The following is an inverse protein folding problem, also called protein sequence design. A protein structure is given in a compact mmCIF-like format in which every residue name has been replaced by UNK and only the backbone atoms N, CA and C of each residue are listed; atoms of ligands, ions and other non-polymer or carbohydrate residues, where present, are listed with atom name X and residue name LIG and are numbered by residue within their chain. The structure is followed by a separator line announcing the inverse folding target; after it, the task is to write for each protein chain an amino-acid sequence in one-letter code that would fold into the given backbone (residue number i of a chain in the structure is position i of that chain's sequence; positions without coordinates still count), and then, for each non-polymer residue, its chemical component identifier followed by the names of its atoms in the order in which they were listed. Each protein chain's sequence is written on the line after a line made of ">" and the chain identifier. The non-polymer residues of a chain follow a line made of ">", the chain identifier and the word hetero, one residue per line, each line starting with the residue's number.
data_IF_132206826632
#
_entry.id   IF_132206826632
#
_cell.length_a   1.000
_cell.length_b   1.000
_cell.length_c   1.000
_cell.angle_alpha   90.00
_cell.angle_beta   90.00
_cell.angle_gamma   90.00
#
_symmetry.space_group_name_H-M   'P 1'
#
loop_
_entity.id
_entity.type
_entity.pdbx_description
1 polymer ?
#
# COMPACT_ATOMS: atom_id res chain seq x y z
N UNK A 1 15.50 58.13 2.44
CA UNK A 1 14.34 57.12 2.59
C UNK A 1 14.68 56.14 2.87
N UNK A 2 14.70 55.37 3.98
CA UNK A 2 14.90 53.50 3.71
C UNK A 2 13.63 52.90 3.14
N UNK A 3 13.55 52.72 2.27
CA UNK A 3 12.66 51.41 1.85
C UNK A 3 12.84 50.50 3.01
N UNK A 4 11.44 50.22 3.54
CA UNK A 4 11.08 49.11 4.67
C UNK A 4 10.67 48.08 4.09
N UNK A 5 11.27 47.62 3.43
CA UNK A 5 11.12 46.30 2.90
C UNK A 5 10.74 45.10 3.80
N UNK A 6 9.81 45.03 4.40
CA UNK A 6 9.37 43.74 5.34
C UNK A 6 9.24 42.53 4.11
N UNK A 7 10.52 42.03 4.64
CA UNK A 7 10.72 40.83 3.74
C UNK A 7 9.56 39.52 4.30
N UNK A 8 8.77 39.16 3.68
CA UNK A 8 7.71 38.24 4.02
C UNK A 8 8.75 36.91 3.60
N UNK A 9 9.00 36.36 5.47
CA UNK A 9 9.69 35.49 5.45
C UNK A 9 8.49 33.87 5.49
N UNK A 10 8.29 33.13 4.87
CA UNK A 10 7.75 31.89 5.28
C UNK A 10 8.61 30.84 6.24
N UNK A 11 7.91 30.04 6.78
CA UNK A 11 8.56 28.67 7.67
C UNK A 11 9.93 28.34 6.84
N UNK A 12 9.15 27.88 5.74
CA UNK A 12 10.39 27.28 5.08
C UNK A 12 12.26 28.19 4.68
N UNK A 13 11.79 29.30 4.93
CA UNK A 13 13.34 30.02 5.12
C UNK A 13 13.98 29.91 6.36
N UNK A 14 13.30 29.16 7.64
CA UNK A 14 14.19 28.71 8.88
C UNK A 14 14.55 27.63 8.86
N UNK A 15 14.06 26.58 7.98
CA UNK A 15 14.51 24.80 8.04
C UNK A 15 15.83 24.90 7.89
N UNK A 16 16.30 24.19 9.78
CA UNK A 16 17.65 23.64 9.72
C UNK A 16 18.00 25.60 9.65
N UNK A 17 17.99 26.25 10.49
CA UNK A 17 18.87 27.71 10.63
C UNK A 17 19.12 27.85 12.58
N UNK A 18 19.58 28.18 12.31
CA UNK A 18 19.98 28.53 14.27
C UNK A 18 19.04 29.90 14.52
N UNK A 19 18.99 30.75 13.63
CA UNK A 19 18.00 32.27 13.53
C UNK A 19 16.84 31.79 14.15
N UNK A 20 15.88 32.10 15.61
CA UNK A 20 14.89 31.92 16.13
C UNK A 20 14.82 30.39 16.87
N UNK A 21 15.44 29.65 16.34
CA UNK A 21 15.33 28.59 16.70
C UNK A 21 15.17 28.36 18.54
N UNK A 22 14.75 27.71 18.74
CA UNK A 22 14.25 27.17 20.15
C UNK A 22 14.17 25.73 20.95
N UNK A 23 14.68 25.10 19.52
CA UNK A 23 14.79 23.37 19.84
C UNK A 23 15.56 23.14 18.71
N UNK A 24 16.71 21.72 19.34
CA UNK A 24 17.08 21.18 18.28
C UNK A 24 16.38 19.59 18.70
N UNK A 25 16.58 19.03 17.13
CA UNK A 25 15.86 17.73 17.22
C UNK A 25 17.61 16.79 16.66
N UNK A 26 17.17 15.56 17.47
CA UNK A 26 18.63 14.75 17.17
C UNK A 26 17.94 13.46 17.07
N UNK A 27 18.60 12.74 16.06
CA UNK A 27 17.74 11.33 15.40
C UNK A 27 19.73 11.12 14.74
N UNK A 28 19.98 9.60 14.73
CA UNK A 28 20.37 8.86 14.16
C UNK A 28 22.01 9.83 14.07
N UNK A 29 22.72 10.15 15.22
CA UNK A 29 23.53 11.10 15.05
C UNK A 29 23.77 12.06 14.29
N UNK A 30 22.65 12.62 13.18
CA UNK A 30 21.94 13.98 13.37
C UNK A 30 21.38 15.07 14.20
N UNK A 31 21.77 16.12 13.76
CA UNK A 31 20.81 17.23 14.39
C UNK A 31 20.09 18.43 13.07
N UNK A 32 18.94 18.72 13.82
CA UNK A 32 18.81 20.12 12.89
C UNK A 32 17.84 21.07 14.02
N UNK A 33 18.27 22.49 13.79
CA UNK A 33 17.76 23.50 14.23
C UNK A 33 16.06 23.69 13.64
N UNK A 34 15.60 23.96 14.69
CA UNK A 34 13.99 23.86 15.03
C UNK A 34 12.88 25.00 15.75
N UNK A 35 12.00 24.99 15.28
CA UNK A 35 11.47 25.79 16.09
C UNK A 35 10.07 25.30 16.17
N UNK A 36 9.88 25.89 18.05
CA UNK A 36 8.98 24.08 18.55
C UNK A 36 7.24 24.37 17.41
N UNK A 37 7.05 25.98 18.24
CA UNK A 37 5.68 26.50 17.28
C UNK A 37 5.80 25.89 16.00
N UNK A 38 6.73 25.60 15.10
CA UNK A 38 6.15 24.85 13.65
C UNK A 38 6.02 23.70 13.45
N UNK A 39 7.00 22.67 14.55
CA UNK A 39 6.96 21.63 14.83
C UNK A 39 5.57 21.18 15.33
N UNK A 40 5.29 21.93 16.42
CA UNK A 40 3.87 21.79 17.08
C UNK A 40 2.39 22.15 16.24
N UNK A 41 2.58 22.52 15.11
CA UNK A 41 1.80 23.25 13.93
C UNK A 41 0.82 21.87 13.28
N UNK A 42 1.89 20.98 13.06
CA UNK A 42 1.86 20.03 12.20
C UNK A 42 1.80 18.29 12.74
N UNK A 43 2.32 18.31 14.16
CA UNK A 43 3.30 17.27 14.65
C UNK A 43 2.53 17.17 16.24
N UNK A 44 1.22 16.38 16.42
CA UNK A 44 0.71 16.35 17.33
C UNK A 44 1.73 15.82 18.79
N UNK A 45 2.50 15.12 18.44
CA UNK A 45 3.51 14.38 19.00
C UNK A 45 4.20 15.36 19.19
N UNK A 46 4.79 16.49 18.66
CA UNK A 46 6.02 17.69 19.13
C UNK A 46 5.09 18.69 20.11
N UNK A 47 3.52 18.86 19.54
CA UNK A 47 2.89 19.31 20.46
C UNK A 47 2.78 19.03 21.67
N UNK A 48 2.51 17.87 21.61
CA UNK A 48 2.62 17.16 23.62
C UNK A 48 3.38 16.79 24.31
N UNK A 49 4.83 16.77 23.54
CA UNK A 49 6.31 17.15 23.98
C UNK A 49 6.47 18.66 24.47
N UNK A 50 6.28 19.38 23.99
CA UNK A 50 6.80 21.05 24.51
C UNK A 50 5.61 21.28 25.25
N UNK A 51 4.46 20.84 25.46
CA UNK A 51 3.38 21.50 26.73
C UNK A 51 2.77 20.00 27.33
N UNK A 52 3.36 19.30 27.34
CA UNK A 52 3.57 17.76 28.64
C UNK A 52 4.30 18.76 29.77
N UNK A 53 3.83 17.85 30.90
CA UNK A 53 4.86 18.10 32.61
C UNK A 53 6.04 17.31 32.27
N UNK A 54 6.77 16.72 31.51
CA UNK A 54 8.11 16.12 31.31
C UNK A 54 8.73 16.81 30.99
N UNK A 55 10.10 16.71 31.42
CA UNK A 55 11.39 17.39 31.35
C UNK A 55 11.89 17.91 29.97
N UNK A 56 11.12 16.65 29.24
CA UNK A 56 11.43 17.07 27.71
C UNK A 56 10.60 18.42 27.01
N UNK A 57 9.68 18.83 27.95
CA UNK A 57 8.67 20.33 27.57
C UNK A 57 9.49 21.75 27.79
N UNK A 58 10.52 21.44 28.94
CA UNK A 58 11.33 22.97 29.21
C UNK A 58 12.98 22.54 28.53
N UNK A 59 13.36 21.50 27.96
CA UNK A 59 14.16 21.17 27.08
C UNK A 59 14.48 22.23 25.95
N UNK A 60 15.62 22.40 25.74
CA UNK A 60 16.20 22.95 24.10
C UNK A 60 16.90 22.10 23.36
N UNK A 61 16.23 20.27 23.70
CA UNK A 61 16.76 19.69 22.87
C UNK A 61 15.60 18.18 22.81
N UNK A 62 15.60 17.85 21.60
CA UNK A 62 14.66 16.68 21.95
C UNK A 62 15.84 15.15 21.05
N UNK A 63 15.78 14.29 21.63
CA UNK A 63 16.66 13.22 20.89
C UNK A 63 15.12 11.93 20.88
N UNK A 64 15.30 11.74 19.41
CA UNK A 64 14.51 10.70 18.44
C UNK A 64 15.20 9.72 18.28
N UNK A 65 16.35 9.14 18.91
CA UNK A 65 16.83 8.08 18.99
C UNK A 65 17.48 7.59 17.53
N UNK A 66 17.90 6.47 17.62
CA UNK A 66 18.42 5.44 15.73
C UNK A 66 17.43 4.96 15.47
N UNK A 67 16.37 4.46 15.82
CA UNK A 67 15.17 3.66 15.23
C UNK A 67 14.45 3.65 14.10
N UNK A 68 14.89 5.16 13.74
CA UNK A 68 14.15 5.31 12.62
C UNK A 68 15.25 6.05 11.65
N UNK A 69 14.74 5.88 10.35
CA UNK A 69 15.89 5.96 9.12
C UNK A 69 15.76 7.50 9.22
N UNK A 70 17.52 8.03 9.11
CA UNK A 70 17.57 9.60 9.10
C UNK A 70 17.33 10.22 8.64
N UNK A 71 16.49 9.92 7.05
CA UNK A 71 16.61 10.33 5.62
C UNK A 71 14.66 10.20 6.16
N UNK A 72 14.19 9.76 6.03
CA UNK A 72 12.23 9.80 6.77
C UNK A 72 12.02 11.13 7.88
N UNK A 73 12.68 10.97 8.53
CA UNK A 73 12.93 11.91 9.58
C UNK A 73 13.25 13.22 8.95
N UNK A 74 14.12 13.28 8.36
CA UNK A 74 14.38 14.94 7.84
C UNK A 74 13.18 15.22 6.70
N UNK A 75 12.85 14.56 5.97
CA UNK A 75 11.84 14.39 4.97
C UNK A 75 10.66 14.94 6.30
N UNK A 76 10.02 14.17 6.83
CA UNK A 76 9.20 14.48 7.73
C UNK A 76 9.33 15.72 8.58
N UNK A 77 10.53 16.18 8.72
CA UNK A 77 10.62 17.75 9.35
C UNK A 77 10.58 18.76 8.24
N UNK A 78 11.17 17.84 6.58
CA UNK A 78 10.95 19.31 5.81
C UNK A 78 9.25 19.55 5.43
N UNK A 79 8.28 18.36 5.35
CA UNK A 79 7.29 18.96 5.59
C UNK A 79 6.82 19.91 6.23
N UNK A 80 7.05 19.46 7.77
CA UNK A 80 6.71 20.31 8.39
C UNK A 80 6.65 22.06 8.30
N UNK A 81 7.91 22.37 7.62
CA UNK A 81 8.30 23.35 7.21
C UNK A 81 7.77 23.74 5.66
N UNK A 82 7.10 22.88 5.63
CA UNK A 82 6.28 23.12 4.63
C UNK A 82 7.36 23.32 3.12
N UNK A 83 8.41 22.28 3.37
CA UNK A 83 8.88 22.26 2.27
C UNK A 83 8.62 21.06 1.73
N UNK A 84 9.03 20.65 0.20
CA UNK A 84 8.58 19.07 -0.08
C UNK A 84 9.64 18.28 0.43
N UNK A 85 9.28 17.27 1.07
CA UNK A 85 9.53 15.84 1.53
C UNK A 85 10.37 15.06 0.93
N UNK A 86 9.95 14.73 -0.63
CA UNK A 86 10.16 13.88 -1.92
C UNK A 86 11.61 14.90 -2.55
N UNK A 87 11.99 15.97 -2.26
CA UNK A 87 13.41 16.43 -3.18
C UNK A 87 14.32 16.99 -2.30
N UNK A 88 15.00 15.94 -3.48
CA UNK A 88 16.51 16.31 -3.00
C UNK A 88 16.75 18.04 -2.53
N UNK A 89 17.57 18.35 -1.40
CA UNK A 89 18.62 19.36 -1.31
C UNK A 89 19.17 19.26 -2.40
N UNK A 90 20.05 19.62 -3.47
CA UNK A 90 21.14 20.14 -4.21
C UNK A 90 22.00 20.41 -3.36
N UNK A 91 22.56 20.22 -3.08
CA UNK A 91 23.31 20.83 -1.87
C UNK A 91 25.02 20.77 -2.53
N UNK A 92 25.29 22.37 -3.53
CA UNK A 92 26.34 22.11 -3.25
C UNK A 92 27.17 22.95 -1.56
N UNK A 93 27.02 21.55 -1.38
CA UNK A 93 27.54 20.99 0.10
C UNK A 93 28.90 19.91 0.13
N UNK A 94 30.35 20.42 0.12
CA UNK A 94 31.65 19.45 0.10
C UNK A 94 31.31 18.53 1.16
N UNK A 95 30.29 18.41 1.80
CA UNK A 95 30.45 17.22 3.40
C UNK A 95 29.47 15.86 2.33
N UNK A 96 30.09 14.87 2.77
CA UNK A 96 29.93 13.66 2.27
C UNK A 96 28.92 12.91 2.71
N UNK A 97 27.56 13.18 2.37
CA UNK A 97 26.16 12.63 2.41
C UNK A 97 25.75 12.80 1.03
N UNK A 98 26.14 11.55 0.50
CA UNK A 98 26.04 11.21 -1.25
C UNK A 98 24.02 11.64 -0.97
N UNK A 99 23.96 12.04 -2.33
CA UNK A 99 22.86 12.48 -3.03
C UNK A 99 22.46 11.23 -3.36
N UNK A 100 21.61 10.45 -2.69
CA UNK A 100 20.41 9.49 -2.95
C UNK A 100 19.66 9.78 -3.44
N UNK A 101 18.96 9.34 -4.53
CA UNK A 101 17.95 9.32 -5.71
C UNK A 101 17.05 8.48 -4.84
N UNK A 102 16.24 8.67 -3.65
CA UNK A 102 15.11 8.21 -2.64
C UNK A 102 13.81 8.34 -3.45
N UNK A 103 13.53 9.31 -4.50
CA UNK A 103 12.10 9.63 -5.04
C UNK A 103 11.88 8.00 -5.69
N UNK A 104 12.59 7.38 -5.66
CA UNK A 104 12.55 6.05 -6.45
C UNK A 104 12.00 4.68 -5.61
N UNK A 105 12.00 4.89 -4.83
CA UNK A 105 12.70 3.72 -3.57
C UNK A 105 11.06 3.80 -2.63
N UNK A 106 10.71 2.36 -3.06
CA UNK A 106 9.20 2.09 -1.99
C UNK A 106 9.82 2.01 -0.69
N UNK A 107 11.24 1.62 -0.47
CA UNK A 107 11.24 1.71 0.92
C UNK A 107 11.30 3.02 1.33
N UNK A 108 11.88 3.92 0.81
CA UNK A 108 12.03 5.14 1.73
C UNK A 108 10.56 6.05 1.41
N UNK A 109 9.68 5.47 1.07
CA UNK A 109 8.04 5.75 1.14
C UNK A 109 7.64 5.15 2.08
N UNK A 110 7.86 3.70 2.60
CA UNK A 110 7.77 3.23 3.94
C UNK A 110 8.15 3.89 5.33
N UNK A 111 9.33 4.29 5.00
CA UNK A 111 9.76 4.59 6.22
C UNK A 111 9.44 6.53 6.34
N UNK A 112 9.33 7.01 5.16
CA UNK A 112 8.79 8.44 5.15
C UNK A 112 6.78 8.16 6.14
N UNK A 113 6.57 7.49 5.79
CA UNK A 113 5.41 6.85 6.24
C UNK A 113 4.98 6.56 7.55
N UNK A 114 5.90 5.66 8.10
CA UNK A 114 6.07 5.00 9.06
C UNK A 114 6.81 6.41 10.26
N UNK A 115 7.45 7.06 9.90
CA UNK A 115 7.95 8.14 10.41
C UNK A 115 6.74 9.06 10.66
N UNK A 116 6.22 9.57 9.42
CA UNK A 116 4.80 10.77 9.95
C UNK A 116 3.65 9.89 10.61
N UNK A 117 3.39 8.42 10.47
CA UNK A 117 2.86 7.55 11.59
C UNK A 117 3.39 8.20 13.46
N UNK A 118 4.33 7.99 13.25
CA UNK A 118 4.84 7.82 14.82
C UNK A 118 5.20 8.63 15.70
N UNK A 119 4.94 10.51 14.69
CA UNK A 119 5.29 11.67 15.15
C UNK A 119 4.21 12.12 14.79
N UNK A 120 3.11 12.09 14.81
CA UNK A 120 1.20 11.98 13.92
C UNK A 120 1.52 13.54 13.20
N UNK A 121 2.15 13.15 12.05
CA UNK A 121 2.47 13.86 11.36
C UNK A 121 1.39 13.71 9.98
N UNK A 122 -0.12 13.73 10.39
CA UNK A 122 -0.90 13.16 9.69
C UNK A 122 -1.23 13.93 7.92
N UNK A 123 -0.89 15.30 8.06
CA UNK A 123 -0.78 15.40 6.89
C UNK A 123 0.15 15.39 5.66
N UNK A 124 0.96 14.84 6.24
CA UNK A 124 2.29 13.61 5.23
C UNK A 124 1.57 12.06 4.89
N UNK A 125 0.82 11.52 5.58
CA UNK A 125 0.64 10.22 5.08
C UNK A 125 -0.05 9.82 3.92
N UNK A 126 -0.90 10.77 3.46
CA UNK A 126 -2.08 11.04 2.20
C UNK A 126 -0.95 11.05 1.44
N UNK A 127 -0.01 12.29 1.13
CA UNK A 127 0.86 12.48 0.33
C UNK A 127 1.96 11.27 0.03
N UNK A 128 2.09 10.98 0.89
CA UNK A 128 3.41 9.72 1.09
C UNK A 128 2.22 8.17 0.08
N UNK A 129 1.37 8.28 0.83
CA UNK A 129 0.55 6.81 0.30
C UNK A 129 0.36 7.27 -1.52
N UNK A 130 -0.04 8.31 -1.98
CA UNK A 130 -0.29 8.48 -3.11
C UNK A 130 1.06 8.41 -3.99
N UNK A 131 2.14 8.89 -3.82
CA UNK A 131 3.13 8.74 -4.24
C UNK A 131 3.68 7.51 -4.65
N UNK A 132 3.64 6.38 -3.10
CA UNK A 132 4.09 4.74 -3.21
C UNK A 132 2.96 4.34 -4.07
N UNK A 133 1.60 4.46 -3.92
CA UNK A 133 1.03 3.64 -4.98
C UNK A 133 1.07 4.11 -6.58
N UNK A 134 1.35 5.12 -7.08
CA UNK A 134 1.90 5.44 -8.53
C UNK A 134 3.43 5.10 -8.83
N UNK A 135 4.25 4.32 -7.68
CA UNK A 135 5.63 3.75 -7.76
C UNK A 135 5.24 2.08 -7.80
N UNK A 136 4.64 2.15 -6.87
CA UNK A 136 4.05 0.22 -6.88
C UNK A 136 3.81 0.04 -8.98
N UNK A 137 3.01 0.87 -9.26
CA UNK A 137 2.28 0.57 -10.66
C UNK A 137 3.50 0.33 -11.66
N UNK A 138 4.95 0.97 -11.68
CA UNK A 138 6.04 1.32 -12.25
C UNK A 138 6.95 0.22 -11.90
N UNK A 139 7.09 -0.28 -10.57
CA UNK A 139 8.11 -1.08 -10.20
C UNK A 139 7.85 -2.24 -9.66
N UNK A 140 6.65 -2.35 -9.80
CA UNK A 140 6.22 -4.29 -9.62
C UNK A 140 7.14 -5.21 -9.62
N UNK A 141 7.04 -4.69 -11.13
CA UNK A 141 7.77 -6.21 -11.95
C UNK A 141 9.62 -6.42 -11.54
N UNK A 142 10.21 -5.58 -10.34
CA UNK A 142 11.41 -5.23 -10.12
C UNK A 142 11.55 -6.72 -8.89
N UNK A 143 12.59 -6.94 -8.55
CA UNK A 143 13.13 -8.31 -7.78
C UNK A 143 12.92 -7.17 -6.30
N UNK A 144 13.21 -6.15 -6.28
CA UNK A 144 13.47 -5.21 -4.52
C UNK A 144 11.92 -5.12 -4.42
N UNK A 145 10.77 -5.22 -5.22
CA UNK A 145 9.32 -4.86 -4.55
C UNK A 145 8.68 -5.89 -3.26
N UNK A 146 9.13 -7.48 -4.12
CA UNK A 146 8.99 -8.38 -2.67
C UNK A 146 9.25 -8.00 -1.58
N UNK A 147 10.93 -7.22 -1.19
CA UNK A 147 11.62 -7.34 -0.53
C UNK A 147 10.65 -5.70 0.61
N UNK A 148 10.45 -5.13 -0.19
CA UNK A 148 9.77 -3.60 -0.50
C UNK A 148 8.37 -4.21 0.85
N UNK A 149 7.25 -4.75 0.05
CA UNK A 149 6.01 -5.25 0.88
C UNK A 149 6.09 -6.14 2.08
N UNK A 150 7.51 -7.00 1.85
CA UNK A 150 8.01 -7.34 2.72
C UNK A 150 8.24 -6.70 4.37
N UNK A 151 8.93 -5.47 4.38
CA UNK A 151 9.32 -4.62 5.02
C UNK A 151 7.91 -3.96 5.59
N UNK A 152 7.07 -3.65 4.66
CA UNK A 152 5.94 -3.18 4.99
C UNK A 152 4.89 -3.92 5.91
N UNK A 153 4.72 -5.34 5.48
CA UNK A 153 3.40 -5.95 5.84
C UNK A 153 4.08 -7.12 6.66
N UNK A 154 5.36 -7.65 7.43
CA UNK A 154 6.22 -8.84 7.79
C UNK A 154 6.00 -8.51 9.42
N UNK A 155 6.28 -9.24 10.27
CA UNK A 155 6.23 -8.99 11.78
C UNK A 155 7.50 -8.24 12.26
N UNK A 156 8.38 -8.26 11.27
CA UNK A 156 9.13 -6.87 12.01
C UNK A 156 9.20 -5.01 11.29
N UNK A 157 7.61 -5.59 10.64
CA UNK A 157 6.73 -4.20 10.44
C UNK A 157 6.50 -3.50 11.78
N UNK A 158 6.48 -1.97 11.75
CA UNK A 158 6.08 -1.55 13.20
C UNK A 158 4.76 -1.63 13.09
N UNK A 159 4.72 -1.68 14.42
CA UNK A 159 2.56 -0.93 14.77
C UNK A 159 2.77 0.03 14.19
N UNK A 160 1.84 0.61 12.53
CA UNK A 160 1.19 1.35 12.54
C UNK A 160 -0.33 1.84 12.59
N UNK A 161 -0.49 2.93 13.34
CA UNK A 161 -1.83 3.09 13.64
C UNK A 161 -2.71 3.39 12.53
N UNK A 162 -2.34 4.24 11.66
CA UNK A 162 -2.68 3.90 10.13
C UNK A 162 -2.19 2.75 9.54
N UNK A 163 -3.37 1.88 9.13
CA UNK A 163 -3.03 0.85 8.48
C UNK A 163 -3.14 0.94 6.43
N UNK A 164 -3.37 2.00 6.24
CA UNK A 164 -3.72 2.55 4.64
C UNK A 164 -2.61 2.38 3.86
N UNK A 165 -1.52 2.35 4.64
CA UNK A 165 -0.23 1.91 3.36
C UNK A 165 -0.07 0.27 3.14
N UNK A 166 -0.06 -0.46 4.32
CA UNK A 166 -0.42 -1.92 3.95
C UNK A 166 -1.76 -2.36 3.33
N UNK A 167 -2.75 -1.71 3.70
CA UNK A 167 -4.00 -1.82 2.79
C UNK A 167 -4.21 -1.74 1.59
N UNK A 168 -3.56 -0.36 0.80
CA UNK A 168 -3.10 -0.42 -0.24
C UNK A 168 -1.82 -1.30 -0.79
N UNK A 169 -1.23 -1.40 -0.55
CA UNK A 169 -0.04 -2.65 -0.50
C UNK A 169 -0.79 -3.96 -0.88
N UNK A 170 -1.81 -4.47 -0.02
CA UNK A 170 -2.61 -5.85 -0.03
C UNK A 170 -3.03 -5.68 -1.23
N UNK A 171 -3.70 -4.39 -1.62
CA UNK A 171 -5.12 -3.95 -2.27
C UNK A 171 -4.36 -4.58 -4.25
N UNK A 172 -3.28 -3.89 -3.46
CA UNK A 172 -2.57 -3.83 -5.71
C UNK A 172 -1.67 -5.56 -5.65
N UNK A 173 -1.57 -5.83 -4.37
CA UNK A 173 -1.02 -7.46 -4.56
C UNK A 173 -1.86 -8.21 -4.89
N UNK A 174 -2.81 -8.17 -4.60
CA UNK A 174 -3.92 -8.93 -4.73
C UNK A 174 -4.40 -8.41 -6.13
N UNK A 175 -4.55 -7.56 -6.69
CA UNK A 175 -5.06 -7.16 -8.44
C UNK A 175 -4.25 -7.85 -9.44
N UNK A 176 -3.20 -7.69 -8.74
CA UNK A 176 -1.87 -8.01 -9.49
C UNK A 176 -1.30 -9.88 -9.36
N UNK A 177 -2.25 -10.39 -8.53
CA UNK A 177 -1.75 -11.64 -7.80
C UNK A 177 -1.26 -12.61 -9.22
N UNK A 178 -2.29 -13.11 -10.29
CA UNK A 178 -1.82 -13.85 -11.17
C UNK A 178 -0.22 -13.83 -11.82
N UNK A 179 0.30 -12.44 -11.98
CA UNK A 179 1.43 -12.53 -12.38
C UNK A 179 2.27 -12.77 -11.02
N UNK A 180 2.45 -12.09 -10.24
CA UNK A 180 2.96 -12.27 -8.67
C UNK A 180 3.48 -13.00 -8.41
N UNK A 181 2.63 -14.44 -8.32
CA UNK A 181 2.54 -15.99 -7.62
C UNK A 181 3.32 -16.32 -8.81
N UNK A 182 3.65 -15.82 -9.86
CA UNK A 182 5.00 -16.54 -10.91
C UNK A 182 6.56 -16.53 -10.43
N UNK A 183 6.58 -14.86 -9.69
CA UNK A 183 7.73 -14.99 -8.93
C UNK A 183 8.22 -15.32 -7.79
N UNK A 184 9.48 -16.55 -7.84
CA UNK A 184 9.38 -17.60 -6.66
C UNK A 184 9.46 -16.62 -5.22
N UNK A 185 10.29 -15.26 -5.28
CA UNK A 185 10.84 -14.13 -4.48
C UNK A 185 9.41 -14.12 -3.63
N UNK A 186 7.73 -13.69 -4.05
CA UNK A 186 7.08 -13.37 -3.81
C UNK A 186 6.28 -14.63 -2.79
N UNK A 187 6.53 -15.90 -3.73
CA UNK A 187 6.00 -16.91 -2.91
C UNK A 187 6.29 -17.18 -1.91
N UNK A 188 7.68 -16.91 -1.49
CA UNK A 188 8.49 -17.57 -0.59
C UNK A 188 8.20 -16.21 0.36
N UNK A 189 7.71 -14.83 0.08
CA UNK A 189 7.50 -14.01 0.96
C UNK A 189 5.92 -14.40 1.58
N UNK A 190 5.31 -14.36 0.85
CA UNK A 190 4.03 -15.17 1.01
C UNK A 190 3.69 -16.11 2.27
N UNK A 191 5.02 -17.46 2.37
CA UNK A 191 4.58 -18.36 2.69
C UNK A 191 5.37 -18.09 4.31
N UNK A 192 6.18 -17.04 4.34
CA UNK A 192 6.65 -16.81 5.77
C UNK A 192 6.27 -15.45 6.84
N UNK A 193 5.08 -15.01 5.60
CA UNK A 193 4.39 -13.97 6.38
C UNK A 193 3.30 -14.00 6.68
N UNK A 194 2.72 -14.69 7.92
CA UNK A 194 1.33 -14.88 8.24
C UNK A 194 0.34 -13.56 8.09
N UNK A 195 0.75 -12.40 8.80
CA UNK A 195 0.18 -10.93 8.63
C UNK A 195 -0.37 -10.49 7.25
N UNK A 196 0.63 -10.62 6.40
CA UNK A 196 0.03 -10.24 5.03
C UNK A 196 -0.75 -11.07 4.42
N UNK A 197 -0.38 -12.90 4.80
CA UNK A 197 -1.23 -13.84 3.82
C UNK A 197 -2.79 -13.20 4.10
N UNK A 198 -2.92 -13.12 5.81
CA UNK A 198 -4.36 -12.93 5.92
C UNK A 198 -4.61 -11.38 4.98
N UNK A 199 -4.04 -10.18 4.99
CA UNK A 199 -4.69 -9.14 4.25
C UNK A 199 -4.21 -9.27 2.59
N UNK A 200 -3.49 -10.04 2.01
CA UNK A 200 -3.66 -9.99 0.69
C UNK A 200 -5.02 -11.20 0.02
N UNK A 201 -5.18 -12.26 0.92
CA UNK A 201 -6.71 -13.24 0.87
C UNK A 201 -7.84 -12.26 1.01
N UNK A 202 -7.76 -11.69 1.98
CA UNK A 202 -8.82 -10.52 1.85
C UNK A 202 -9.11 -9.61 0.96
N UNK A 203 -8.11 -8.58 0.41
CA UNK A 203 -8.41 -8.09 -0.72
C UNK A 203 -8.22 -9.18 -2.21
N UNK A 204 -7.88 -10.29 -2.38
CA UNK A 204 -8.14 -11.11 -3.35
C UNK A 204 -9.44 -11.39 -3.30
N UNK A 205 -10.03 -11.99 -1.99
CA UNK A 205 -11.53 -12.33 -2.18
C UNK A 205 -12.27 -11.40 -2.43
N UNK A 206 -12.45 -10.10 -1.59
CA UNK A 206 -13.12 -8.73 -1.59
C UNK A 206 -12.95 -8.52 -3.25
N UNK A 207 -11.60 -8.55 -4.21
CA UNK A 207 -11.77 -8.34 -5.37
C UNK A 207 -12.64 -9.20 -6.35
N UNK A 208 -12.50 -10.14 -6.00
CA UNK A 208 -13.19 -11.53 -6.33
C UNK A 208 -15.15 -11.25 -6.46
N UNK A 209 -15.38 -10.97 -4.56
CA UNK A 209 -16.86 -10.57 -4.78
C UNK A 209 -17.56 -9.06 -5.78
N UNK A 210 -16.46 -7.77 -5.69
CA UNK A 210 -16.21 -6.86 -7.01
C UNK A 210 -16.79 -7.25 -7.94
N UNK A 211 -16.06 -8.35 -8.81
CA UNK A 211 -16.49 -9.03 -10.21
C UNK A 211 -17.78 -9.16 -10.66
N UNK A 212 -18.79 -8.92 -11.64
CA UNK A 212 -20.24 -9.15 -11.85
C UNK A 212 -19.79 -10.45 -11.80
N UNK A 213 -21.26 -11.76 -11.18
CA UNK A 213 -21.27 -12.85 -11.46
C UNK A 213 -20.69 -13.57 -12.58
N UNK A 214 -19.89 -15.00 -12.98
CA UNK A 214 -19.63 -15.31 -13.87
C UNK A 214 -20.81 -16.24 -14.36
N UNK A 215 -21.95 -15.92 -15.19
CA UNK A 215 -22.76 -16.62 -15.81
C UNK A 215 -21.86 -17.73 -16.27
N UNK A 216 -22.43 -19.40 -15.34
CA UNK A 216 -21.58 -20.48 -16.17
C UNK A 216 -22.92 -20.99 -16.89
N UNK A 217 -22.41 -22.39 -17.69
CA UNK A 217 -23.25 -22.81 -18.82
C UNK A 217 -23.47 -24.28 -18.24
N UNK A 218 -25.19 -24.86 -18.52
CA UNK A 218 -25.76 -25.50 -18.43
C UNK A 218 -25.68 -26.46 -19.69
N UNK A 219 -25.53 -27.77 -19.77
CA UNK A 219 -26.29 -28.37 -20.99
C UNK A 219 -27.83 -28.76 -20.88
N UNK A 220 -28.25 -29.19 -21.67
CA UNK A 220 -29.87 -29.49 -21.55
C UNK A 220 -30.19 -31.25 -21.26
N UNK A 221 -29.18 -31.99 -20.79
CA UNK A 221 -29.20 -33.04 -20.83
C UNK A 221 -29.80 -33.35 -19.42
N UNK A 222 -30.74 -34.46 -19.30
CA UNK A 222 -31.44 -34.81 -18.24
C UNK A 222 -30.11 -35.16 -16.87
N UNK A 223 -29.30 -35.64 -16.88
CA UNK A 223 -28.21 -36.24 -15.81
C UNK A 223 -27.54 -34.77 -15.61
N UNK A 224 -27.68 -33.80 -16.58
CA UNK A 224 -27.10 -32.36 -15.59
C UNK A 224 -28.20 -31.10 -15.17
N UNK A 225 -29.37 -31.78 -15.75
CA UNK A 225 -30.48 -30.81 -14.93
C UNK A 225 -30.87 -31.15 -13.34
N UNK A 226 -30.57 -32.68 -13.10
CA UNK A 226 -30.95 -32.80 -12.02
C UNK A 226 -29.78 -32.82 -10.99
N UNK A 227 -28.31 -32.37 -11.38
CA UNK A 227 -27.79 -32.51 -9.73
C UNK A 227 -27.70 -30.41 -9.29
N UNK A 228 -27.67 -31.01 -8.03
CA UNK A 228 -27.57 -29.54 -7.23
C UNK A 228 -26.23 -29.41 -6.86
N UNK A 229 -25.91 -28.01 -6.33
CA UNK A 229 -24.05 -27.55 -6.35
C UNK A 229 -23.43 -28.48 -5.39
N UNK A 230 -21.97 -28.81 -5.59
CA UNK A 230 -21.30 -28.51 -4.33
C UNK A 230 -20.09 -27.43 -4.95
N UNK A 231 -19.53 -26.69 -3.98
CA UNK A 231 -18.72 -25.78 -3.71
C UNK A 231 -18.30 -24.60 -5.01
N UNK A 232 -18.72 -23.61 -4.11
CA UNK A 232 -18.29 -22.12 -5.17
C UNK A 232 -16.62 -21.87 -4.70
N UNK A 233 -15.77 -22.49 -5.11
CA UNK A 233 -14.22 -21.96 -5.36
C UNK A 233 -13.64 -22.49 -7.07
N UNK A 234 -13.78 -21.48 -7.41
CA UNK A 234 -12.74 -21.74 -8.85
C UNK A 234 -13.16 -20.78 -9.32
N UNK A 235 -11.35 -20.15 -9.56
CA UNK A 235 -11.36 -18.72 -9.89
C UNK A 235 -11.27 -18.56 -11.36
N UNK A 236 -10.59 -17.60 -11.97
CA UNK A 236 -10.68 -16.75 -13.18
C UNK A 236 -10.52 -17.47 -14.55
N UNK A 237 -9.59 -18.80 -14.08
CA UNK A 237 -9.46 -19.34 -15.52
C UNK A 237 -11.03 -20.47 -15.63
N UNK A 238 -11.80 -20.52 -14.53
CA UNK A 238 -13.21 -21.65 -15.34
C UNK A 238 -13.60 -20.06 -15.59
N UNK A 239 -13.62 -18.55 -15.86
CA UNK A 239 -14.22 -17.98 -16.82
C UNK A 239 -14.45 -17.95 -18.42
N UNK A 240 -13.35 -18.68 -18.72
CA UNK A 240 -13.17 -19.43 -20.22
C UNK A 240 -13.67 -20.19 -20.34
N UNK A 241 -13.13 -21.29 -19.31
CA UNK A 241 -13.56 -22.45 -19.40
C UNK A 241 -15.31 -23.25 -19.65
N UNK A 242 -15.60 -22.72 -18.29
CA UNK A 242 -17.26 -22.33 -18.62
C UNK A 242 -18.44 -21.21 -19.40
N UNK A 243 -17.64 -20.49 -19.76
CA UNK A 243 -18.22 -20.49 -21.46
C UNK A 243 -18.57 -21.34 -22.18
N UNK A 244 -17.28 -21.77 -22.30
CA UNK A 244 -17.43 -23.12 -23.68
C UNK A 244 -17.77 -24.84 -23.60
N UNK A 245 -17.67 -25.09 -21.92
CA UNK A 245 -17.81 -26.06 -21.11
C UNK A 245 -19.41 -26.06 -20.44
N UNK A 246 -20.02 -27.48 -20.03
CA UNK A 246 -20.98 -27.66 -18.79
C UNK A 246 -20.41 -27.59 -18.14
N UNK A 247 -20.96 -27.20 -16.47
CA UNK A 247 -20.39 -27.24 -15.60
C UNK A 247 -20.49 -28.48 -14.77
N UNK A 248 -20.90 -29.48 -15.51
CA UNK A 248 -21.85 -30.73 -14.86
C UNK A 248 -20.78 -31.96 -15.68
N UNK A 249 -21.04 -32.11 -16.61
CA UNK A 249 -20.60 -32.73 -17.57
C UNK A 249 -19.24 -32.98 -18.33
N UNK A 250 -18.69 -31.45 -18.26
CA UNK A 250 -17.74 -31.12 -18.75
C UNK A 250 -17.44 -30.95 -20.50
N UNK A 251 -18.96 -31.03 -20.73
CA UNK A 251 -18.95 -31.20 -22.52
C UNK A 251 -19.30 -29.50 -23.43
N UNK A 252 -18.31 -29.62 -24.04
CA UNK A 252 -18.51 -27.86 -25.05
C UNK A 252 -19.81 -28.13 -25.77
N UNK A 253 -19.74 -27.11 -26.72
CA UNK A 253 -21.40 -27.00 -27.31
C UNK A 253 -21.04 -27.89 -28.75
N UNK A 254 -21.58 -28.38 -29.43
CA UNK A 254 -21.35 -29.19 -30.31
C UNK A 254 -20.88 -30.50 -30.16
N UNK A 255 -20.93 -31.11 -28.55
CA UNK A 255 -20.37 -32.38 -28.54
C UNK A 255 -21.66 -33.41 -28.90
N UNK A 256 -21.22 -34.53 -29.75
CA UNK A 256 -22.31 -35.17 -30.13
C UNK A 256 -22.46 -36.26 -28.68
N UNK A 257 -23.47 -36.61 -28.89
CA UNK A 257 -24.37 -37.47 -27.82
C UNK A 257 -25.86 -37.99 -27.91
N UNK A 258 -25.54 -39.36 -27.08
CA UNK A 258 -27.26 -39.83 -27.72
C UNK A 258 -27.58 -39.48 -26.35
N UNK A 259 -29.58 -39.15 -26.56
CA UNK A 259 -30.12 -38.54 -25.47
C UNK A 259 -30.78 -39.96 -24.86
N UNK A 260 -31.61 -39.36 -23.91
CA UNK A 260 -32.01 -40.84 -22.82
C UNK A 260 -33.28 -41.43 -23.77
N UNK A 261 -33.56 -41.22 -24.91
CA UNK A 261 -34.06 -41.64 -25.98
C UNK A 261 -33.24 -42.61 -26.73
N UNK A 262 -32.08 -42.29 -26.76
CA UNK A 262 -31.19 -42.60 -28.03
C UNK A 262 -31.61 -42.22 -29.35
N UNK A 263 -31.80 -40.41 -29.31
CA UNK A 263 -31.76 -40.11 -30.53
C UNK A 263 -30.05 -39.69 -30.35
N UNK A 264 -29.66 -38.97 -31.61
CA UNK A 264 -28.42 -38.70 -31.83
C UNK A 264 -28.28 -37.08 -31.80
N UNK A 265 -27.87 -36.01 -30.90
CA UNK A 265 -27.84 -35.10 -30.59
C UNK A 265 -26.60 -34.37 -30.45
N UNK A 266 -26.85 -32.67 -30.61
CA UNK A 266 -25.61 -32.02 -30.07
C UNK A 266 -25.92 -31.37 -29.11
N UNK A 267 -24.45 -30.96 -28.19
CA UNK A 267 -24.80 -30.25 -26.68
C UNK A 267 -24.77 -28.50 -27.29
N UNK A 268 -26.38 -27.97 -26.62
CA UNK A 268 -26.05 -26.93 -26.04
C UNK A 268 -26.32 -26.07 -25.16
N UNK A 269 -25.59 -25.43 -24.85
CA UNK A 269 -25.30 -24.09 -23.54
C UNK A 269 -26.00 -23.72 -23.72
N UNK A 270 -26.65 -23.20 -21.84
CA UNK A 270 -27.44 -21.91 -21.81
C UNK A 270 -26.82 -21.36 -20.72
N UNK A 271 -26.94 -19.70 -20.56
CA UNK A 271 -26.58 -18.97 -19.41
C UNK A 271 -27.26 -19.49 -18.61
N UNK A 272 -26.29 -19.70 -17.44
CA UNK A 272 -27.35 -19.93 -16.08
C UNK A 272 -26.90 -18.48 -15.26
N UNK A 273 -27.55 -17.94 -14.94
CA UNK A 273 -27.75 -16.41 -14.31
C UNK A 273 -28.59 -17.08 -12.66
N UNK A 274 -28.11 -17.19 -11.46
CA UNK A 274 -28.37 -17.35 -10.47
C UNK A 274 -29.43 -16.21 -9.98
N UNK A 275 -30.53 -16.14 -10.56
CA UNK A 275 -31.20 -14.70 -10.43
C UNK A 275 -33.06 -15.76 -10.87
N UNK A 276 -33.53 -16.17 -9.88
CA UNK A 276 -35.17 -15.35 -9.63
C UNK A 276 -35.31 -17.07 -8.73
N UNK A 277 -35.67 -16.92 -7.52
CA UNK A 277 -36.57 -17.52 -6.46
C UNK A 277 -37.27 -18.67 -6.73
N UNK A 278 -37.54 -19.49 -5.89
CA UNK A 278 -38.83 -19.75 -4.37
C UNK A 278 -38.76 -21.21 -4.08
N UNK A 279 -38.52 -21.26 -3.03
CA UNK A 279 -39.98 -20.75 -1.82
C UNK A 279 -39.53 -21.34 -0.75
#
# INVERSE_FOLDING_TARGET
>A
MATNTISNRSDRSFFNTEALSDVKIKFSGQQLFCHKTVLARKSEYFYRAFTGQFPVASSSEIDLGDDDDPEAVRAMIRHIYDLPYDQMLEGNTSDDTAAYSTNEDLLFYIAVFTAADKYDVSTLRPLVLKKFEDLMETTWEGDQFATAIQKLTGPSAGHLADNTLQTAAATFCAKNLTKLIKKETFVKMIQDEEPFSGRLLTGFVTGISALPPVPFFRCQQSKCKELGERDPAFLSGVREYAKKHCMHCDWATNTPYYDDNGMYEHISLTPWTEISGSQ
#
